data_IF_800453921525
#
_entry.id   IF_800453921525
#
_cell.length_a   1.000
_cell.length_b   1.000
_cell.length_c   1.000
_cell.angle_alpha   90.00
_cell.angle_beta   90.00
_cell.angle_gamma   90.00
#
_symmetry.space_group_name_H-M   'P 1'
#
loop_
_entity.id
_entity.type
_entity.pdbx_description
1 polymer ?
#
# COMPACT_ATOMS: atom_id res chain seq x y z
N UNK A 1 -17.74 10.00 9.93
CA UNK A 1 -16.42 9.49 10.16
C UNK A 1 -16.02 10.17 11.38
N UNK A 2 -15.24 10.31 12.29
CA UNK A 2 -14.63 10.80 13.45
C UNK A 2 -13.46 11.41 13.06
N UNK A 3 -13.59 13.06 13.10
CA UNK A 3 -12.43 13.99 12.41
C UNK A 3 -10.90 13.25 13.71
N UNK A 4 -11.10 12.76 14.41
CA UNK A 4 -9.79 12.10 15.59
C UNK A 4 -9.60 10.44 14.82
N UNK A 5 -10.02 10.16 13.89
CA UNK A 5 -9.48 8.84 13.32
C UNK A 5 -9.09 8.56 11.65
N UNK A 6 -8.13 9.64 11.46
CA UNK A 6 -7.45 9.48 10.20
C UNK A 6 -6.19 9.06 10.14
N UNK A 7 -6.10 8.59 8.93
CA UNK A 7 -4.77 7.69 8.76
C UNK A 7 -3.45 8.85 8.31
N UNK A 8 -2.72 9.01 8.84
CA UNK A 8 -1.50 10.12 8.98
C UNK A 8 -0.22 9.29 8.36
N UNK A 9 0.57 9.83 7.41
CA UNK A 9 1.56 8.88 6.75
C UNK A 9 2.34 9.85 6.03
N UNK A 10 3.32 10.33 7.08
CA UNK A 10 4.22 11.38 6.94
C UNK A 10 3.65 12.87 7.35
N UNK A 11 3.29 14.14 6.41
CA UNK A 11 2.79 15.08 6.26
C UNK A 11 1.48 15.27 5.85
N UNK A 12 1.20 14.04 5.20
CA UNK A 12 -0.42 13.66 4.85
C UNK A 12 -1.16 13.35 5.64
N UNK A 13 -2.57 13.87 5.55
CA UNK A 13 -3.61 12.93 6.23
C UNK A 13 -4.52 12.48 4.85
N UNK A 14 -4.77 11.04 5.52
CA UNK A 14 -6.38 10.85 4.64
C UNK A 14 -6.87 10.15 5.56
N UNK A 15 -8.61 10.10 4.97
CA UNK A 15 -9.75 9.49 5.62
C UNK A 15 -10.00 8.16 5.03
N UNK A 16 -9.43 7.63 3.85
CA UNK A 16 -9.18 6.29 3.95
C UNK A 16 -8.01 5.58 3.93
N UNK A 17 -8.51 4.36 4.79
CA UNK A 17 -7.40 3.89 4.92
C UNK A 17 -7.39 1.91 4.26
N UNK A 18 -8.40 2.57 3.28
CA UNK A 18 -8.07 1.65 2.05
C UNK A 18 -6.67 1.94 1.04
N UNK A 19 -5.97 1.61 0.34
CA UNK A 19 -5.40 1.59 -0.81
C UNK A 19 -5.19 0.56 -1.58
N UNK A 20 -5.44 1.29 -3.18
CA UNK A 20 -5.72 0.13 -4.25
C UNK A 20 -4.45 0.58 -5.32
N UNK A 21 -4.20 -0.66 -5.78
CA UNK A 21 -3.22 -0.71 -6.88
C UNK A 21 -3.72 -0.66 -8.18
N UNK A 22 -3.11 -0.68 -9.54
CA UNK A 22 -3.78 -0.18 -10.63
C UNK A 22 -3.42 -1.33 -11.63
N UNK A 23 -2.50 -2.48 -11.07
CA UNK A 23 -2.13 -3.33 -11.88
C UNK A 23 -3.03 -4.44 -12.36
N UNK A 24 -2.97 -5.49 -13.78
CA UNK A 24 -3.85 -6.16 -13.17
C UNK A 24 -5.07 -6.32 -14.19
N UNK A 25 -5.95 -5.10 -13.93
CA UNK A 25 -7.37 -4.68 -14.98
C UNK A 25 -7.10 -5.23 -15.70
N UNK A 26 -8.36 -5.93 -16.38
CA UNK A 26 -8.80 -6.31 -17.64
C UNK A 26 -8.80 -4.98 -18.74
N UNK A 27 -9.57 -3.41 -18.43
CA UNK A 27 -9.27 -2.78 -18.99
C UNK A 27 -9.11 -1.67 -17.93
N UNK A 28 -9.30 -0.54 -18.88
CA UNK A 28 -8.49 0.75 -18.22
C UNK A 28 -10.00 1.36 -17.11
N UNK A 29 -11.42 1.28 -17.93
CA UNK A 29 -13.04 1.95 -17.37
C UNK A 29 -12.66 0.76 -15.77
N UNK A 30 -12.59 -0.61 -15.92
CA UNK A 30 -12.51 -1.21 -14.80
C UNK A 30 -11.78 -1.16 -13.64
N UNK A 31 -10.41 -0.30 -14.18
CA UNK A 31 -9.43 0.41 -13.45
C UNK A 31 -10.01 1.72 -12.67
N UNK A 32 -10.81 2.75 -13.27
CA UNK A 32 -11.09 3.79 -13.29
C UNK A 32 -12.64 4.00 -11.90
N UNK A 33 -13.33 2.92 -12.29
CA UNK A 33 -14.63 2.80 -11.81
C UNK A 33 -14.06 1.79 -10.38
N UNK A 34 -12.94 0.89 -10.42
CA UNK A 34 -13.08 0.48 -9.13
C UNK A 34 -12.48 1.17 -8.32
N UNK A 35 -11.25 2.07 -8.68
CA UNK A 35 -10.87 3.49 -7.55
C UNK A 35 -11.86 3.91 -7.02
N UNK A 36 -13.15 4.59 -7.92
CA UNK A 36 -13.98 5.10 -7.74
C UNK A 36 -14.73 4.64 -6.35
N UNK A 37 -15.35 3.13 -6.86
CA UNK A 37 -15.99 2.61 -5.87
C UNK A 37 -14.71 2.27 -4.54
N UNK A 38 -13.74 2.35 -4.48
CA UNK A 38 -13.48 2.20 -3.33
C UNK A 38 -13.27 3.47 -2.53
N UNK A 39 -13.37 4.57 -3.06
CA UNK A 39 -13.26 5.42 -2.13
C UNK A 39 -12.15 6.01 -1.77
N UNK A 40 -10.75 5.07 -2.20
CA UNK A 40 -9.64 4.97 -1.52
C UNK A 40 -9.21 6.50 -2.33
N UNK A 41 -8.26 6.96 -1.48
CA UNK A 41 -7.41 8.41 -1.51
C UNK A 41 -6.20 7.83 -1.79
N UNK A 42 -5.40 6.56 -1.83
CA UNK A 42 -4.38 6.24 -2.67
C UNK A 42 -4.53 5.40 -3.28
N UNK A 43 -3.84 5.83 -4.15
CA UNK A 43 -3.29 4.96 -5.51
C UNK A 43 -2.02 4.73 -6.12
N UNK A 44 -1.54 3.11 -5.83
CA UNK A 44 -0.12 2.71 -6.24
C UNK A 44 0.22 2.30 -7.93
N UNK A 45 1.01 2.52 -8.42
CA UNK A 45 1.19 2.51 -9.35
C UNK A 45 2.57 2.19 -9.66
N UNK A 46 3.08 0.81 -10.72
CA UNK A 46 4.35 0.52 -10.85
C UNK A 46 5.31 1.38 -11.81
N UNK A 47 5.96 1.77 -11.45
CA UNK A 47 6.91 3.46 -12.08
C UNK A 47 7.30 2.66 -13.44
N UNK A 48 8.12 1.57 -13.13
CA UNK A 48 8.25 0.72 -14.35
C UNK A 48 7.53 0.83 -15.77
N UNK A 49 6.08 1.06 -15.75
CA UNK A 49 5.29 0.01 -16.47
C UNK A 49 4.57 1.60 -16.78
N UNK A 50 5.07 2.87 -16.24
CA UNK A 50 4.12 4.22 -16.69
C UNK A 50 5.19 4.68 -17.47
N UNK A 51 4.67 5.60 -18.98
CA UNK A 51 5.19 6.54 -19.63
C UNK A 51 6.21 7.14 -19.14
N UNK A 52 7.38 7.85 -19.58
CA UNK A 52 7.84 8.65 -19.11
C UNK A 52 7.90 10.04 -19.28
N UNK A 53 6.86 10.63 -20.11
CA UNK A 53 5.33 11.76 -20.47
C UNK A 53 4.44 11.52 -19.81
N UNK A 54 4.04 11.48 -18.88
CA UNK A 54 2.59 11.34 -18.68
C UNK A 54 1.33 11.94 -19.20
N UNK A 55 2.13 13.04 -19.49
CA UNK A 55 0.93 14.38 -20.32
C UNK A 55 1.05 14.20 -21.51
N UNK A 56 1.97 13.70 -22.21
CA UNK A 56 1.82 13.83 -23.47
C UNK A 56 1.19 12.35 -24.09
N UNK A 57 0.89 11.31 -23.14
CA UNK A 57 0.48 10.15 -23.71
C UNK A 57 -1.00 10.21 -23.24
N UNK A 58 -1.56 10.20 -24.16
CA UNK A 58 -3.53 10.17 -24.07
C UNK A 58 -3.53 9.01 -23.70
N UNK A 59 -2.94 7.85 -24.16
CA UNK A 59 -3.40 6.89 -23.46
C UNK A 59 -3.03 6.16 -21.87
N UNK A 60 -1.89 7.00 -21.56
CA UNK A 60 -2.00 6.73 -20.42
C UNK A 60 -2.89 7.36 -18.74
N UNK A 61 -3.35 5.86 -18.21
CA UNK A 61 -4.88 5.72 -17.58
C UNK A 61 -4.76 6.98 -16.75
N UNK A 62 -3.76 7.22 -16.38
CA UNK A 62 -3.55 8.25 -15.02
C UNK A 62 -3.87 9.97 -15.26
N UNK A 63 -3.96 9.84 -16.53
CA UNK A 63 -4.44 11.06 -17.46
C UNK A 63 -5.73 11.19 -16.95
N UNK A 64 -6.88 10.12 -16.76
CA UNK A 64 -7.97 10.15 -16.85
C UNK A 64 -8.30 9.95 -15.12
N UNK A 65 -7.39 9.85 -13.94
CA UNK A 65 -8.04 10.41 -12.73
C UNK A 65 -7.76 11.54 -11.82
N UNK A 66 -8.66 11.42 -10.94
CA UNK A 66 -8.70 13.04 -10.41
C UNK A 66 -8.02 13.10 -9.12
N UNK A 67 -6.84 13.62 -9.70
CA UNK A 67 -5.70 13.91 -8.77
C UNK A 67 -5.74 15.32 -7.99
N UNK A 68 -6.96 15.50 -7.67
CA UNK A 68 -7.04 16.75 -6.47
C UNK A 68 -8.06 15.69 -5.39
N UNK A 69 -8.30 14.55 -5.71
CA UNK A 69 -9.34 13.97 -4.64
C UNK A 69 -7.98 12.45 -4.31
N UNK A 70 -7.10 12.30 -5.08
CA UNK A 70 -6.09 10.92 -5.61
C UNK A 70 -4.61 11.33 -4.85
N UNK A 71 -4.07 10.46 -4.15
CA UNK A 71 -2.60 10.92 -4.20
C UNK A 71 -1.97 9.88 -4.52
N UNK A 72 -0.67 10.02 -5.55
CA UNK A 72 -0.03 8.64 -5.95
C UNK A 72 0.93 8.23 -5.16
N UNK A 73 0.38 6.97 -4.93
CA UNK A 73 1.78 6.32 -4.16
C UNK A 73 2.92 5.44 -5.38
N UNK A 74 3.63 5.96 -6.25
CA UNK A 74 4.72 5.24 -6.68
C UNK A 74 5.37 4.33 -6.32
N UNK A 75 5.43 3.10 -7.26
CA UNK A 75 6.24 1.94 -6.65
C UNK A 75 7.21 1.16 -7.34
N UNK A 76 8.42 0.77 -6.76
CA UNK A 76 9.54 0.64 -7.42
C UNK A 76 9.44 -0.83 -7.90
N UNK A 77 8.16 -1.48 -7.86
CA UNK A 77 8.08 -2.98 -8.77
C UNK A 77 9.13 -2.91 -9.69
N UNK A 78 9.50 -4.17 -9.59
CA UNK A 78 10.24 -5.50 -10.63
C UNK A 78 12.27 -4.51 -10.14
N UNK A 79 12.22 -3.91 -9.25
CA UNK A 79 13.79 -3.68 -9.12
C UNK A 79 14.32 -4.82 -7.84
N UNK A 80 15.24 -5.65 -8.68
CA UNK A 80 15.84 -6.52 -8.06
C UNK A 80 16.95 -5.99 -7.32
N UNK A 81 17.53 -4.83 -7.08
CA UNK A 81 18.61 -4.16 -6.39
C UNK A 81 18.37 -3.14 -5.63
N UNK A 82 18.96 -2.65 -4.71
CA UNK A 82 18.67 -1.46 -3.64
C UNK A 82 18.87 -0.54 -5.07
N UNK A 83 19.77 -0.62 -5.44
CA UNK A 83 19.96 0.84 -6.75
C UNK A 83 19.34 1.16 -7.64
N UNK A 84 18.59 -0.01 -8.29
CA UNK A 84 17.34 -0.26 -9.33
C UNK A 84 16.21 0.63 -8.32
N UNK A 85 16.20 0.42 -7.28
CA UNK A 85 14.33 0.85 -6.42
C UNK A 85 15.09 2.19 -6.36
N UNK A 86 16.36 2.62 -6.02
CA UNK A 86 16.70 4.03 -5.77
C UNK A 86 16.44 4.60 -7.36
N UNK A 87 16.65 4.39 -7.98
CA UNK A 87 16.93 5.00 -9.61
C UNK A 87 15.20 5.18 -9.97
N UNK A 88 14.70 4.27 -9.26
CA UNK A 88 13.06 4.27 -9.76
C UNK A 88 12.19 5.22 -8.79
N UNK A 89 12.38 5.14 -7.73
CA UNK A 89 11.75 6.33 -6.60
C UNK A 89 12.15 7.71 -7.53
N UNK A 90 13.25 8.02 -7.61
CA UNK A 90 13.38 9.23 -8.29
C UNK A 90 12.88 9.40 -9.53
N UNK A 91 12.69 8.64 -10.49
CA UNK A 91 11.45 8.50 -11.43
C UNK A 91 10.09 8.49 -11.05
N UNK A 92 9.77 8.22 -9.82
CA UNK A 92 8.35 8.07 -9.36
C UNK A 92 7.90 9.32 -9.15
N UNK A 93 8.91 10.11 -7.86
CA UNK A 93 8.74 11.44 -7.84
C UNK A 93 8.79 12.41 -9.34
N UNK A 94 9.41 12.33 -10.08
CA UNK A 94 9.29 13.15 -11.07
C UNK A 94 7.90 12.73 -11.92
N UNK A 95 7.13 11.48 -12.28
CA UNK A 95 5.79 11.36 -12.28
C UNK A 95 4.94 12.01 -11.33
N UNK A 96 4.99 11.83 -10.25
CA UNK A 96 4.13 12.56 -9.38
C UNK A 96 3.84 14.13 -10.21
N UNK A 97 5.34 14.63 -10.38
CA UNK A 97 5.16 16.09 -10.27
C UNK A 97 4.29 16.62 -11.52
N UNK A 98 4.12 15.57 -12.80
CA UNK A 98 4.05 15.43 -14.24
C UNK A 98 2.16 15.67 -13.77
N UNK A 99 1.87 14.80 -12.57
CA UNK A 99 0.53 14.73 -12.21
C UNK A 99 -0.03 16.04 -11.35
N UNK A 100 0.92 17.27 -11.35
CA UNK A 100 0.57 18.83 -10.61
C UNK A 100 0.51 17.89 -8.96
N UNK A 101 1.64 17.34 -8.45
CA UNK A 101 1.54 16.59 -7.03
C UNK A 101 3.35 17.10 -6.84
N UNK A 102 3.25 18.42 -7.01
CA UNK A 102 4.46 19.17 -6.44
C UNK A 102 5.26 18.74 -5.13
N UNK A 103 4.23 18.46 -4.38
CA UNK A 103 4.53 18.24 -2.74
C UNK A 103 4.66 16.50 -2.66
N UNK A 104 4.93 15.76 -3.45
CA UNK A 104 4.68 14.69 -3.25
C UNK A 104 5.80 13.72 -3.59
N UNK A 105 6.74 13.41 -2.08
CA UNK A 105 7.83 12.63 -2.16
C UNK A 105 7.18 10.86 -1.61
N UNK A 106 6.22 10.68 -2.01
CA UNK A 106 5.89 9.16 -1.12
C UNK A 106 6.57 8.30 -2.44
N UNK A 107 7.20 7.34 -1.71
CA UNK A 107 7.54 6.35 -2.40
C UNK A 107 7.01 4.45 -2.11
N UNK A 108 6.60 3.76 -2.63
CA UNK A 108 6.47 2.27 -2.07
C UNK A 108 7.54 1.86 -2.84
N UNK A 109 8.23 1.35 -1.25
CA UNK A 109 9.70 0.51 -1.91
C UNK A 109 9.35 -0.80 -1.55
N UNK A 110 9.74 -1.23 -2.91
CA UNK A 110 9.89 -2.93 -3.27
C UNK A 110 11.41 -2.78 -3.90
N UNK A 111 12.31 -3.80 -3.30
CA UNK A 111 13.24 -4.45 -3.31
C UNK A 111 12.85 -6.33 -3.64
N UNK A 112 12.98 -6.53 -4.89
CA UNK A 112 12.55 -8.54 -4.90
C UNK A 112 13.60 -8.37 -5.75
N UNK A 113 14.80 -9.30 -5.15
CA UNK A 113 16.01 -9.84 -5.73
C UNK A 113 15.77 -11.75 -6.49
N UNK A 114 14.31 -11.83 -6.19
CA UNK A 114 13.32 -13.25 -6.53
C UNK A 114 12.33 -12.71 -7.29
N UNK A 115 12.19 -12.40 -8.86
CA UNK A 115 10.79 -12.21 -9.63
C UNK A 115 9.94 -13.65 -9.34
N UNK A 116 10.45 -14.92 -8.82
CA UNK A 116 9.80 -16.11 -8.77
C UNK A 116 8.65 -16.13 -7.90
N UNK A 117 9.08 -15.84 -6.29
CA UNK A 117 8.24 -15.77 -5.83
C UNK A 117 8.31 -14.55 -5.07
N UNK A 118 8.12 -13.42 -5.20
CA UNK A 118 7.85 -11.81 -5.11
C UNK A 118 8.22 -11.52 -3.80
N UNK A 119 9.05 -12.25 -3.02
CA UNK A 119 9.28 -11.89 -1.68
C UNK A 119 10.39 -10.74 -1.43
N UNK A 120 9.78 -9.74 -0.90
CA UNK A 120 11.18 -8.38 -0.06
C UNK A 120 12.03 -9.26 -0.08
N UNK A 121 13.70 -8.74 -0.47
CA UNK A 121 14.91 -8.42 -0.34
C UNK A 121 15.25 -7.59 0.79
N UNK A 122 15.08 -8.41 2.71
CA UNK A 122 15.75 -7.18 3.61
C UNK A 122 16.86 -6.59 4.01
N UNK A 123 17.50 -6.96 3.42
CA UNK A 123 19.11 -6.01 3.03
C UNK A 123 18.78 -4.73 1.89
N UNK A 124 18.14 -5.10 0.78
CA UNK A 124 18.39 -4.74 0.13
C UNK A 124 17.47 -3.29 0.11
N UNK A 125 16.24 -3.61 0.84
CA UNK A 125 14.85 -3.13 1.31
C UNK A 125 15.88 -1.89 2.42
N UNK A 126 16.64 -1.88 3.49
CA UNK A 126 17.44 -1.09 4.31
C UNK A 126 17.73 -0.05 3.63
N UNK A 127 18.58 -0.79 3.09
CA UNK A 127 19.89 0.12 2.24
C UNK A 127 19.36 1.12 1.12
N UNK A 128 18.29 0.82 0.41
CA UNK A 128 17.96 1.34 -0.25
C UNK A 128 16.51 2.58 0.34
N UNK A 129 15.95 2.04 1.50
CA UNK A 129 15.56 3.14 2.27
C UNK A 129 16.00 4.38 2.93
N UNK A 130 17.64 3.81 3.29
CA UNK A 130 18.36 4.95 4.29
C UNK A 130 18.58 6.06 3.13
N UNK A 131 18.91 5.53 2.23
CA UNK A 131 19.59 6.44 1.14
C UNK A 131 17.90 7.06 1.02
N UNK A 132 17.01 6.81 0.40
CA UNK A 132 15.44 7.86 0.16
C UNK A 132 15.39 8.28 1.34
N UNK A 133 15.32 8.14 2.14
CA UNK A 133 14.70 8.52 3.59
C UNK A 133 15.75 9.87 3.95
N UNK A 134 17.22 9.97 3.10
CA UNK A 134 18.16 11.41 3.56
C UNK A 134 18.15 12.08 2.23
N UNK A 135 17.33 11.53 1.50
CA UNK A 135 16.75 12.45 0.03
C UNK A 135 15.44 12.74 0.34
N UNK A 136 14.73 12.88 1.50
CA UNK A 136 13.44 13.59 2.12
C UNK A 136 12.35 12.79 1.43
N UNK A 137 12.40 11.87 0.96
CA UNK A 137 11.49 11.00 0.39
C UNK A 137 10.49 9.90 1.43
N UNK A 138 8.94 10.08 1.48
CA UNK A 138 8.50 9.57 2.55
C UNK A 138 7.99 8.39 2.34
N UNK A 139 9.01 6.74 2.63
CA UNK A 139 9.50 5.86 2.43
C UNK A 139 7.93 5.16 2.80
N UNK A 140 7.28 3.99 2.08
CA UNK A 140 6.96 2.93 2.39
C UNK A 140 7.62 1.77 2.39
N UNK A 141 7.97 0.80 2.86
CA UNK A 141 9.05 -0.28 2.55
C UNK A 141 7.83 -1.46 2.42
N UNK A 142 7.72 -2.10 1.44
CA UNK A 142 7.37 -3.65 1.61
C UNK A 142 7.92 -4.72 2.34
N UNK A 143 7.99 -5.18 2.79
CA UNK A 143 8.65 -6.25 3.99
C UNK A 143 7.64 -7.04 4.31
N UNK A 144 8.55 -9.13 4.82
CA UNK A 144 8.20 -10.00 4.90
C UNK A 144 7.66 -9.38 6.01
N UNK A 145 6.69 -10.26 7.38
CA UNK A 145 5.76 -10.00 8.62
C UNK A 145 7.25 -10.58 9.60
N UNK A 146 8.26 -9.69 9.41
CA UNK A 146 9.12 -9.41 10.16
C UNK A 146 9.25 -8.16 11.23
N UNK A 147 8.82 -8.71 12.44
CA UNK A 147 8.40 -7.79 13.53
C UNK A 147 10.04 -6.45 13.36
N UNK A 148 11.50 -7.26 13.81
CA UNK A 148 12.84 -6.86 13.53
C UNK A 148 13.07 -5.52 12.64
N UNK A 149 12.71 -6.05 11.35
CA UNK A 149 12.95 -5.31 10.00
C UNK A 149 12.30 -4.41 10.16
N UNK A 150 10.74 -4.56 10.85
CA UNK A 150 9.75 -3.73 10.95
C UNK A 150 11.00 -2.49 12.03
N UNK A 151 10.83 -2.62 13.29
CA UNK A 151 11.12 -1.54 13.95
C UNK A 151 12.79 -0.88 13.56
N UNK A 152 13.45 -2.08 12.93
CA UNK A 152 15.30 -0.96 12.12
C UNK A 152 14.39 -0.06 10.96
N UNK A 153 13.13 -0.28 9.92
CA UNK A 153 12.80 0.72 8.85
C UNK A 153 12.32 1.83 9.64
N UNK A 154 11.53 1.81 10.85
CA UNK A 154 11.50 2.46 11.74
C UNK A 154 12.30 3.66 12.03
N UNK A 155 13.19 3.21 12.73
CA UNK A 155 14.40 3.60 12.95
C UNK A 155 15.65 4.79 12.27
N UNK A 156 15.34 3.74 11.11
CA UNK A 156 15.80 4.43 9.92
C UNK A 156 15.26 5.67 9.04
N UNK A 157 13.46 5.92 9.75
CA UNK A 157 12.83 6.92 9.30
C UNK A 157 12.07 6.66 8.24
N UNK A 158 11.31 5.62 8.20
CA UNK A 158 10.49 5.44 7.11
C UNK A 158 9.26 5.83 7.69
N UNK A 159 7.86 6.15 6.97
CA UNK A 159 6.62 7.17 7.34
C UNK A 159 5.54 5.74 7.69
N UNK A 160 5.99 4.95 7.23
CA UNK A 160 5.17 4.03 7.18
C UNK A 160 5.95 2.62 7.24
N UNK A 161 5.49 1.30 7.71
CA UNK A 161 5.96 -0.09 7.35
C UNK A 161 4.17 -1.29 6.49
N UNK A 162 4.82 -1.75 5.47
CA UNK A 162 4.04 -2.37 4.66
C UNK A 162 4.16 -3.63 4.95
N UNK A 163 4.08 -4.38 5.78
CA UNK A 163 4.63 -6.36 5.81
C UNK A 163 2.93 -6.75 5.43
N UNK A 164 3.73 -7.78 4.50
CA UNK A 164 2.89 -8.27 3.41
C UNK A 164 1.99 -9.21 4.19
N UNK A 165 0.72 -9.21 4.13
CA UNK A 165 -0.01 -10.93 5.02
C UNK A 165 0.14 -12.17 3.95
N UNK A 166 0.13 -12.66 3.22
CA UNK A 166 0.93 -13.35 1.65
C UNK A 166 1.48 -13.33 0.80
N UNK A 167 1.95 -14.16 0.32
CA UNK A 167 2.94 -13.45 -1.09
C UNK A 167 2.13 -12.60 -2.23
N UNK A 168 2.76 -11.60 -3.12
CA UNK A 168 1.79 -10.68 -4.30
C UNK A 168 1.37 -11.83 -4.97
N UNK A 169 0.15 -11.70 -4.88
CA UNK A 169 -0.92 -12.78 -5.78
C UNK A 169 -1.42 -13.96 -5.06
N UNK A 170 -0.65 -14.06 -4.43
CA UNK A 170 -1.28 -15.68 -3.59
C UNK A 170 -2.42 -15.85 -3.29
N UNK A 171 -3.34 -14.85 -2.73
CA UNK A 171 -4.27 -15.01 -2.36
C UNK A 171 -4.73 -15.99 -0.96
N UNK A 172 -3.81 -15.57 -0.22
CA UNK A 172 -3.32 -16.72 1.00
C UNK A 172 -3.97 -16.33 2.29
N UNK A 173 -4.44 -14.91 2.09
CA UNK A 173 -4.87 -13.85 3.21
C UNK A 173 -3.74 -13.36 4.25
N UNK A 174 -3.91 -13.80 6.02
CA UNK A 174 -2.96 -13.01 6.58
C UNK A 174 -2.68 -14.39 7.21
N UNK A 175 -0.77 -14.51 6.67
CA UNK A 175 -0.57 -16.18 6.88
C UNK A 175 0.03 -15.96 8.12
N UNK A 176 0.56 -14.93 8.57
CA UNK A 176 1.75 -14.93 10.04
C UNK A 176 0.66 -13.67 10.68
N UNK A 177 -0.38 -14.07 11.14
CA UNK A 177 -0.97 -13.15 12.24
C UNK A 177 0.05 -12.62 13.30
N UNK A 178 0.58 -14.30 14.00
CA UNK A 178 0.92 -13.87 15.59
C UNK A 178 2.27 -12.59 14.93
N UNK A 179 2.97 -12.69 14.30
CA UNK A 179 3.78 -11.05 13.78
C UNK A 179 3.35 -10.27 13.28
N UNK A 180 2.47 -10.26 12.59
CA UNK A 180 1.80 -8.65 12.08
C UNK A 180 1.20 -8.12 13.53
N UNK A 181 0.40 -8.90 14.30
CA UNK A 181 0.03 -8.32 15.59
C UNK A 181 1.62 -7.90 16.41
N UNK A 182 2.56 -8.60 16.18
CA UNK A 182 3.75 -7.85 17.28
C UNK A 182 4.28 -6.50 16.51
N UNK A 183 4.14 -6.37 14.86
CA UNK A 183 4.28 -5.22 14.24
C UNK A 183 3.46 -4.43 14.73
N UNK A 184 2.10 -4.74 14.74
CA UNK A 184 1.37 -3.26 14.87
C UNK A 184 0.99 -3.14 16.38
N UNK A 185 1.63 -3.92 17.25
CA UNK A 185 1.65 -3.11 18.61
C UNK A 185 2.72 -2.62 19.05
N UNK A 186 3.83 -3.02 18.38
CA UNK A 186 4.84 -2.08 18.83
C UNK A 186 5.34 -1.10 17.86
N UNK A 187 4.79 -0.98 16.16
CA UNK A 187 4.93 0.19 15.97
C UNK A 187 5.11 1.45 15.87
N UNK A 188 5.25 2.65 16.00
CA UNK A 188 5.30 3.89 16.25
C UNK A 188 4.94 4.60 15.06
N UNK A 189 4.51 3.92 14.08
CA UNK A 189 4.27 4.61 12.55
C UNK A 189 3.58 3.52 12.00
N UNK A 190 2.88 4.27 10.91
CA UNK A 190 1.39 3.29 9.94
C UNK A 190 1.91 2.13 9.98
N UNK A 191 0.86 1.11 10.42
CA UNK A 191 1.23 -0.30 9.59
C UNK A 191 0.24 -0.57 8.43
N UNK A 192 0.80 -0.85 7.35
CA UNK A 192 -0.38 -0.86 6.31
C UNK A 192 -0.11 -2.32 5.49
N UNK A 193 -0.71 -2.88 5.85
CA UNK A 193 -0.92 -4.63 5.56
C UNK A 193 -1.41 -4.81 3.50
N UNK A 194 0.44 -4.99 3.46
CA UNK A 194 -0.04 -5.56 1.66
C UNK A 194 0.48 -6.86 1.25
N UNK A 195 -0.52 -6.69 0.22
CA UNK A 195 -0.69 -8.13 -0.79
C UNK A 195 -1.46 -9.35 -0.16
N UNK A 196 -1.51 -10.51 -0.51
CA UNK A 196 -1.84 -11.62 0.09
C UNK A 196 -3.04 -11.61 0.05
N UNK A 197 -4.06 -10.34 0.37
CA UNK A 197 -5.42 -10.32 0.75
C UNK A 197 -6.73 -10.88 -0.44
N UNK A 198 -7.21 -11.64 -0.10
CA UNK A 198 -8.82 -12.09 -0.98
C UNK A 198 -9.47 -11.45 -0.91
N UNK A 199 -9.97 -12.00 0.20
CA UNK A 199 -11.50 -11.70 0.64
C UNK A 199 -11.72 -10.41 1.46
N UNK A 200 -12.66 -9.59 1.12
CA UNK A 200 -13.39 -8.70 2.71
C UNK A 200 -13.31 -9.09 4.16
N UNK A 201 -13.63 -10.50 4.28
CA UNK A 201 -13.13 -10.99 5.65
C UNK A 201 -11.86 -10.81 6.39
N UNK A 202 -10.78 -10.96 5.40
CA UNK A 202 -9.60 -10.75 5.95
C UNK A 202 -9.38 -9.57 6.06
N UNK A 203 -9.56 -8.70 4.95
CA UNK A 203 -9.47 -7.12 5.45
C UNK A 203 -9.71 -6.87 6.46
N UNK A 204 -11.23 -7.45 6.51
CA UNK A 204 -11.99 -6.67 8.02
C UNK A 204 -10.75 -7.29 9.33
N UNK A 205 -10.28 -8.19 8.70
CA UNK A 205 -9.32 -9.22 9.92
C UNK A 205 -7.94 -8.39 9.99
N UNK A 206 -7.62 -8.03 9.16
CA UNK A 206 -6.20 -7.03 9.71
C UNK A 206 -6.68 -5.65 9.95
N UNK A 207 -7.87 -5.19 9.79
CA UNK A 207 -8.35 -3.59 10.48
C UNK A 207 -8.92 -4.19 11.45
N UNK A 208 -9.36 -5.26 12.09
CA UNK A 208 -9.57 -5.33 14.08
C UNK A 208 -8.39 -5.99 14.34
N UNK A 209 -7.35 -6.60 13.71
CA UNK A 209 -6.05 -6.90 14.55
C UNK A 209 -5.19 -5.50 14.77
N UNK A 210 -5.27 -4.27 14.08
CA UNK A 210 -5.30 -2.87 14.37
C UNK A 210 -4.73 -1.97 13.77
N UNK A 211 -4.27 -2.87 12.37
CA UNK A 211 -3.48 -2.60 11.10
C UNK A 211 -4.38 -0.96 10.49
N UNK A 212 -3.63 -0.08 10.54
CA UNK A 212 -3.53 1.46 10.17
C UNK A 212 -4.56 1.57 8.98
N UNK A 213 -3.73 0.79 7.54
CA UNK A 213 -4.69 0.58 6.85
C UNK A 213 -4.03 -0.49 6.14
N UNK A 214 -4.87 -1.05 5.01
CA UNK A 214 -4.95 -2.25 4.17
C UNK A 214 -4.55 -1.71 2.51
N UNK A 215 -3.57 -2.16 1.46
CA UNK A 215 -3.40 -1.83 0.18
C UNK A 215 -3.69 -3.57 -0.31
N UNK A 216 -4.77 -3.29 -1.57
CA UNK A 216 -4.72 -4.22 -2.30
C UNK A 216 -5.25 -4.29 -3.78
N UNK A 217 -4.49 -5.16 -4.67
CA UNK A 217 -4.26 -4.97 -6.29
C UNK A 217 -4.94 -5.93 -6.35
N UNK A 218 -4.65 -7.26 -6.67
CA UNK A 218 -5.09 -8.58 -7.28
C UNK A 218 -6.40 -8.86 -7.11
N UNK A 219 -6.51 -8.92 -5.91
CA UNK A 219 -8.23 -9.31 -5.18
C UNK A 219 -9.14 -8.43 -5.57
N UNK A 220 -9.16 -7.36 -6.29
CA UNK A 220 -10.18 -6.80 -7.14
C UNK A 220 -9.84 -6.56 -8.44
N UNK A 221 -8.47 -6.73 -8.49
CA UNK A 221 -8.24 -6.57 -10.27
C UNK A 221 -8.90 -8.12 -10.86
N UNK A 222 -8.49 -8.97 -10.21
CA UNK A 222 -8.74 -10.34 -10.76
C UNK A 222 -10.26 -11.21 -10.60
N UNK A 223 -10.88 -10.16 -9.55
CA UNK A 223 -12.39 -10.68 -9.69
C UNK A 223 -13.28 -10.18 -10.57
N UNK A 224 -14.49 -11.54 -10.54
CA UNK A 224 -15.15 -11.34 -12.16
C UNK A 224 -15.89 -9.90 -11.88
N UNK A 225 -16.51 -9.66 -11.01
CA UNK A 225 -16.84 -7.57 -10.91
C UNK A 225 -15.91 -7.21 -9.84
N UNK A 226 -15.07 -6.23 -10.58
CA UNK A 226 -13.41 -5.30 -9.85
C UNK A 226 -14.22 -4.46 -9.14
N UNK A 227 -15.70 -3.79 -10.05
CA UNK A 227 -16.15 -2.43 -9.14
C UNK A 227 -16.85 -3.00 -8.05
N UNK A 228 -17.77 -4.23 -7.81
CA UNK A 228 -18.43 -4.50 -6.76
C UNK A 228 -17.27 -5.22 -5.66
N UNK A 229 -16.57 -6.25 -6.19
CA UNK A 229 -15.31 -6.09 -5.17
C UNK A 229 -14.47 -4.59 -4.30
N UNK A 230 -14.24 -3.82 -5.26
CA UNK A 230 -13.58 -2.87 -4.91
C UNK A 230 -14.55 -2.07 -3.12
N UNK A 231 -16.19 -2.21 -3.69
CA UNK A 231 -16.82 -1.16 -3.09
C UNK A 231 -16.95 -2.27 -1.85
N UNK A 232 -17.04 -3.25 -2.00
CA UNK A 232 -17.00 -4.59 -0.90
C UNK A 232 -15.33 -4.33 0.08
N UNK A 233 -14.72 -4.27 -0.90
CA UNK A 233 -13.29 -4.07 0.48
C UNK A 233 -13.07 -2.78 1.15
N UNK A 234 -14.09 -1.71 0.65
CA UNK A 234 -13.89 -0.53 1.39
C UNK A 234 -14.66 -0.59 2.59
N UNK A 235 -16.12 -1.64 2.07
CA UNK A 235 -17.18 -1.76 3.57
C UNK A 235 -16.49 -2.51 5.18
N UNK A 236 -15.65 -3.53 4.05
CA UNK A 236 -14.65 -4.54 5.23
C UNK A 236 -13.80 -3.57 5.96
N UNK A 237 -12.84 -2.62 5.54
CA UNK A 237 -12.22 -1.92 5.48
C UNK A 237 -12.31 -0.65 6.85
N UNK A 238 -13.74 -0.33 6.62
CA UNK A 238 -14.02 0.40 7.51
C UNK A 238 -14.83 -0.01 8.41
N UNK A 239 -15.72 -1.20 8.44
CA UNK A 239 -16.24 -2.64 9.08
C UNK A 239 -15.30 -2.76 10.56
N UNK A 240 -14.01 -2.97 9.88
CA UNK A 240 -13.00 -3.82 10.83
C UNK A 240 -12.56 -2.45 11.91
N UNK A 241 -12.20 -1.59 10.68
CA UNK A 241 -11.54 -0.29 11.57
C UNK A 241 -12.65 0.11 12.70
N UNK A 242 -13.84 0.32 12.26
CA UNK A 242 -14.87 0.42 13.83
C UNK A 242 -14.79 -0.67 14.59
N UNK A 243 -14.90 -1.85 14.26
CA UNK A 243 -14.95 -2.93 15.19
C UNK A 243 -13.73 -2.57 16.22
N UNK A 244 -12.58 -2.51 15.84
CA UNK A 244 -11.11 -2.02 16.37
C UNK A 244 -11.60 -0.90 17.17
N UNK A 245 -12.16 0.24 17.48
CA UNK A 245 -11.74 1.67 17.65
C UNK A 245 -13.35 1.17 19.29
N UNK A 246 -14.64 -0.06 18.60
CA UNK A 246 -15.36 0.07 19.78
C UNK A 246 -14.87 -1.27 20.96
N UNK A 247 -13.98 -1.25 20.94
CA UNK A 247 -13.11 -2.21 22.39
C UNK A 247 -13.62 -3.35 22.31
N UNK A 248 -13.44 -4.54 21.31
CA UNK A 248 -14.51 -6.06 21.30
C UNK A 248 -14.96 -6.49 22.92
N UNK A 249 -15.46 -7.03 23.34
CA UNK A 249 -15.68 -7.82 24.15
C UNK A 249 -14.95 -8.92 24.30
N UNK A 250 -14.12 -8.93 25.56
CA UNK A 250 -13.17 -10.40 25.88
C UNK A 250 -13.73 -11.68 24.96
N UNK A 251 -13.08 -12.64 24.71
CA UNK A 251 -13.24 -13.92 24.08
C UNK A 251 -13.12 -14.68 26.37
N UNK A 252 -14.47 -15.22 26.37
CA UNK A 252 -14.70 -16.13 27.66
C UNK A 252 -14.31 -17.36 27.54
N UNK A 253 -13.65 -18.48 28.19
CA UNK A 253 -14.23 -19.92 28.12
C UNK A 253 -15.06 -20.08 28.78
N UNK A 254 -16.60 -20.79 28.63
CA UNK A 254 -17.16 -21.09 29.51
C UNK A 254 -16.88 -22.54 29.75
#
# INVERSE_FOLDING_TARGET
>A
MNILDQLKIGNKIFNSRLMLGTGKYKTIVDTINSIKKSECEIVTAAVRRLPLNIKNDQTCFLNSLDWKNLWLLPNTAGSQTAEEAIRMAFLGRELAFQLGQYDNFFIKLEVISDPKYLLPDPIGTVKAAKFLVKKGFTVLPYINADPMLALHLEDVGCSAVMPLGSPIGSGQGLSNLINLKIIIENAKIPVIIDAGIRMPSEATEAMELGADGVLLNSAVAQAGNPQQMSQAMNLAVKAGRLAYLAEPMEKKLR
#
